data_IF_187825337731
#
_entry.id   IF_187825337731
#
_cell.length_a   1.000
_cell.length_b   1.000
_cell.length_c   1.000
_cell.angle_alpha   90.00
_cell.angle_beta   90.00
_cell.angle_gamma   90.00
#
_symmetry.space_group_name_H-M   'P 1'
#
loop_
_entity.id
_entity.type
_entity.pdbx_description
1 polymer ?
#
# COMPACT_ATOMS: atom_id res chain seq x y z
N UNK A 1 -7.96 35.98 -1.77
CA UNK A 1 -8.53 35.27 -0.39
C UNK A 1 -9.02 33.53 -0.91
N UNK A 2 -8.41 32.87 -0.03
CA UNK A 2 -8.41 31.46 -0.25
C UNK A 2 -9.98 30.87 0.72
N UNK A 3 -10.73 30.35 0.39
CA UNK A 3 -12.02 29.93 1.22
C UNK A 3 -11.53 28.94 2.22
N UNK A 4 -11.57 29.36 3.40
CA UNK A 4 -11.45 28.80 4.56
C UNK A 4 -12.16 27.62 4.41
N UNK A 5 -11.49 26.50 4.09
CA UNK A 5 -12.05 24.88 4.25
C UNK A 5 -12.76 24.48 5.70
N UNK A 6 -14.19 24.66 5.99
CA UNK A 6 -14.49 23.79 7.30
C UNK A 6 -13.95 22.55 7.26
N UNK A 7 -13.12 22.69 8.50
CA UNK A 7 -12.51 20.91 8.71
C UNK A 7 -14.06 20.51 9.48
N UNK A 8 -14.59 19.59 8.52
CA UNK A 8 -15.77 18.74 8.92
C UNK A 8 -15.39 17.21 10.00
N UNK A 9 -16.06 17.51 10.99
CA UNK A 9 -15.73 16.12 12.16
C UNK A 9 -15.53 15.28 11.21
N UNK A 10 -14.53 14.41 10.66
CA UNK A 10 -14.45 13.43 10.14
C UNK A 10 -14.64 12.27 11.02
N UNK A 11 -14.89 12.40 12.43
CA UNK A 11 -14.68 11.14 13.35
C UNK A 11 -12.90 11.18 13.62
N UNK A 12 -13.20 9.64 14.26
CA UNK A 12 -11.31 9.11 14.13
C UNK A 12 -10.78 8.02 12.91
N UNK A 13 -9.73 8.07 12.44
CA UNK A 13 -9.26 6.97 11.95
C UNK A 13 -9.83 5.73 12.34
N UNK A 14 -10.43 4.44 11.99
CA UNK A 14 -10.51 3.09 12.24
C UNK A 14 -9.15 2.37 12.72
N UNK A 15 -9.01 1.88 13.93
CA UNK A 15 -8.44 1.40 13.75
C UNK A 15 -8.06 -0.45 14.15
N UNK A 16 -7.13 -1.35 13.33
CA UNK A 16 -7.54 -2.85 13.42
C UNK A 16 -6.07 -3.01 14.36
N UNK A 17 -6.47 -4.16 14.52
CA UNK A 17 -5.09 -4.96 15.34
C UNK A 17 -4.89 -6.45 14.75
N UNK A 18 -5.12 -6.87 13.19
CA UNK A 18 -5.12 -7.66 12.89
C UNK A 18 -3.41 -8.05 12.57
N UNK A 19 -2.71 -9.12 13.32
CA UNK A 19 -1.37 -9.52 12.52
C UNK A 19 -1.50 -10.77 11.57
N UNK A 20 -1.51 -10.58 10.72
CA UNK A 20 -1.48 -11.14 9.17
C UNK A 20 -0.81 -12.40 9.42
N UNK A 21 0.36 -11.97 10.11
CA UNK A 21 1.66 -13.18 10.29
C UNK A 21 1.60 -14.44 10.48
N UNK A 22 0.14 -14.63 11.55
CA UNK A 22 0.06 -15.61 12.04
C UNK A 22 -0.75 -16.83 11.25
N UNK A 23 -0.55 -18.18 12.04
CA UNK A 23 -0.96 -19.06 11.05
C UNK A 23 -2.74 -19.38 11.33
N UNK A 24 -4.03 -19.32 10.20
CA UNK A 24 -4.98 -19.31 10.25
C UNK A 24 -5.53 -20.91 9.42
N UNK A 25 -6.59 -21.43 10.04
CA UNK A 25 -7.97 -21.86 8.90
C UNK A 25 -7.79 -21.15 7.64
N UNK A 26 -7.83 -21.90 6.35
CA UNK A 26 -8.11 -21.92 4.77
C UNK A 26 -9.05 -20.57 4.52
N UNK A 27 -8.90 -19.62 4.34
CA UNK A 27 -9.94 -18.76 3.88
C UNK A 27 -10.16 -17.14 5.13
N UNK A 28 -9.48 -17.86 6.52
CA UNK A 28 -9.94 -16.57 7.58
C UNK A 28 -9.27 -15.31 7.27
N UNK A 29 -8.37 -15.50 6.94
CA UNK A 29 -7.64 -14.21 6.26
C UNK A 29 -8.84 -13.52 5.42
N UNK A 30 -9.34 -13.88 4.68
CA UNK A 30 -10.22 -13.39 3.55
C UNK A 30 -11.31 -12.55 4.35
N UNK A 31 -11.95 -13.27 5.38
CA UNK A 31 -13.05 -12.73 6.36
C UNK A 31 -12.57 -11.62 7.41
N UNK A 32 -11.59 -11.78 7.44
CA UNK A 32 -10.83 -10.56 8.21
C UNK A 32 -10.55 -9.43 7.39
N UNK A 33 -9.91 -9.51 6.40
CA UNK A 33 -10.05 -8.10 4.94
C UNK A 33 -11.74 -8.01 4.76
N UNK A 34 -12.34 -8.58 5.03
CA UNK A 34 -13.54 -8.53 4.13
C UNK A 34 -13.76 -7.82 5.33
N UNK A 35 -13.86 -7.84 6.84
CA UNK A 35 -14.29 -7.23 7.71
C UNK A 35 -13.49 -6.16 7.81
N UNK A 36 -12.63 -5.39 7.71
CA UNK A 36 -11.33 -4.65 7.66
C UNK A 36 -12.09 -3.50 6.92
N UNK A 37 -12.24 -3.71 5.42
CA UNK A 37 -12.83 -3.12 4.66
C UNK A 37 -13.96 -2.35 4.98
N UNK A 38 -14.91 -3.02 5.63
CA UNK A 38 -16.39 -2.36 5.70
C UNK A 38 -16.29 -1.13 7.06
N UNK A 39 -14.89 -0.96 7.84
CA UNK A 39 -14.73 -0.24 8.91
C UNK A 39 -14.62 0.88 8.24
N UNK A 40 -13.90 1.20 7.25
CA UNK A 40 -13.87 2.48 6.83
C UNK A 40 -12.80 2.01 5.04
N UNK A 41 -12.92 3.52 4.38
CA UNK A 41 -11.88 3.33 3.07
C UNK A 41 -10.63 3.34 3.29
N UNK A 42 -10.14 4.15 4.20
CA UNK A 42 -8.75 3.62 4.94
C UNK A 42 -8.72 3.38 6.75
N UNK A 43 -7.96 2.34 7.12
CA UNK A 43 -7.97 1.43 7.97
C UNK A 43 -6.38 1.47 9.26
N UNK A 44 -6.41 2.16 10.02
CA UNK A 44 -4.90 2.02 10.41
C UNK A 44 -4.87 0.98 11.15
N UNK A 45 -3.69 -0.42 11.14
CA UNK A 45 -3.49 -1.46 11.46
C UNK A 45 -2.19 -0.87 12.06
N UNK A 46 -2.40 -1.41 13.54
CA UNK A 46 -1.43 -1.16 14.66
C UNK A 46 -0.36 -2.51 15.08
N UNK A 47 -0.61 -3.39 14.47
CA UNK A 47 0.23 -4.93 14.57
C UNK A 47 1.64 -5.09 14.49
N UNK A 48 2.00 -4.03 14.12
CA UNK A 48 3.50 -3.75 14.06
C UNK A 48 4.08 -2.79 14.73
N UNK A 49 5.07 -2.20 15.50
CA UNK A 49 5.47 -1.21 15.99
C UNK A 49 5.76 0.12 15.49
N UNK A 50 5.56 0.15 13.92
CA UNK A 50 5.23 1.53 13.41
C UNK A 50 3.78 1.71 12.82
N UNK A 51 3.09 0.66 12.61
CA UNK A 51 1.65 0.45 12.10
C UNK A 51 1.08 0.79 10.42
N UNK A 52 0.80 0.23 9.80
CA UNK A 52 0.39 0.18 8.67
C UNK A 52 -1.20 0.97 7.98
N UNK A 53 -1.09 1.74 7.07
CA UNK A 53 -2.30 1.94 6.43
C UNK A 53 -2.96 0.66 5.66
N UNK A 54 -4.05 0.40 5.88
CA UNK A 54 -4.99 -0.52 5.09
C UNK A 54 -5.72 0.04 4.16
N UNK A 55 -5.57 0.01 2.99
CA UNK A 55 -7.00 0.13 1.57
C UNK A 55 -7.07 -0.73 1.16
N UNK A 56 -8.42 -1.03 0.82
CA UNK A 56 -9.24 -2.65 0.22
C UNK A 56 -10.07 -2.33 -0.63
N UNK A 57 -10.21 -0.92 -0.98
CA UNK A 57 -10.70 -0.74 -2.24
C UNK A 57 -10.24 -0.83 -3.09
N UNK A 58 -11.10 -1.31 -4.04
CA UNK A 58 -10.33 -1.24 -5.79
C UNK A 58 -10.12 -0.06 -6.01
N UNK A 59 -11.13 0.41 -5.89
CA UNK A 59 -10.97 2.38 -6.77
C UNK A 59 -9.76 2.91 -5.86
N UNK A 60 -9.78 2.75 -4.49
CA UNK A 60 -8.99 3.42 -3.58
C UNK A 60 -7.23 3.06 -3.93
N UNK A 61 -7.55 1.77 -4.20
CA UNK A 61 -6.18 0.98 -4.37
C UNK A 61 -5.53 1.53 -5.89
N UNK A 62 -6.36 1.75 -6.28
CA UNK A 62 -6.01 2.04 -7.81
C UNK A 62 -5.38 3.36 -8.42
N UNK A 63 -6.36 4.63 -7.41
CA UNK A 63 -5.97 5.71 -6.94
C UNK A 63 -4.58 5.78 -6.75
N UNK A 64 -4.30 4.95 -5.49
CA UNK A 64 -2.84 5.48 -4.89
C UNK A 64 -1.99 4.81 -5.35
N UNK A 65 -2.19 3.83 -6.34
CA UNK A 65 -1.11 3.13 -6.97
C UNK A 65 -0.62 4.10 -7.99
N UNK A 66 -1.35 5.01 -8.18
CA UNK A 66 -0.94 5.86 -9.52
C UNK A 66 -0.10 7.16 -9.01
N UNK A 67 -0.15 7.50 -7.91
CA UNK A 67 0.64 8.44 -6.54
C UNK A 67 1.76 8.05 -6.47
N UNK A 68 2.54 7.66 -7.27
CA UNK A 68 4.10 7.19 -7.35
C UNK A 68 4.91 8.27 -6.81
N UNK A 69 4.59 9.65 -7.07
CA UNK A 69 5.10 11.08 -6.36
C UNK A 69 5.21 10.92 -4.76
N UNK A 70 4.13 10.93 -4.46
CA UNK A 70 3.80 10.86 -2.89
C UNK A 70 3.81 9.55 -2.26
N UNK A 71 3.26 8.24 -3.06
CA UNK A 71 3.87 7.08 -2.52
C UNK A 71 4.92 6.09 -3.03
N UNK A 72 6.46 6.36 -2.47
CA UNK A 72 7.61 5.95 -2.70
C UNK A 72 7.85 4.59 -2.33
N UNK A 73 8.56 3.97 -3.08
CA UNK A 73 9.06 2.59 -3.24
C UNK A 73 10.11 2.23 -2.18
N UNK A 74 10.42 3.43 -1.05
CA UNK A 74 11.61 3.52 0.40
C UNK A 74 11.34 2.16 0.92
N UNK A 75 9.69 2.25 1.46
CA UNK A 75 9.50 1.10 2.57
C UNK A 75 8.74 0.07 1.78
N UNK A 76 8.99 -1.01 1.06
CA UNK A 76 7.78 -1.96 0.06
C UNK A 76 7.63 -2.89 1.11
N UNK A 77 7.22 -2.94 2.09
CA UNK A 77 7.41 -4.23 3.35
C UNK A 77 6.82 -3.49 4.61
N UNK A 78 5.47 -3.40 4.78
CA UNK A 78 5.13 -3.25 6.35
C UNK A 78 5.30 -3.60 7.66
N UNK A 79 5.63 -5.26 7.30
CA UNK A 79 6.41 -6.01 8.33
C UNK A 79 8.08 -5.91 8.64
N UNK A 80 8.30 -5.84 7.63
CA UNK A 80 9.89 -5.62 7.31
C UNK A 80 10.34 -4.04 6.71
N UNK A 81 10.32 -2.96 7.47
CA UNK A 81 10.32 -1.95 6.59
C UNK A 81 12.34 -1.56 6.70
N UNK A 82 12.97 -2.77 7.20
CA UNK A 82 14.44 -2.70 6.95
C UNK A 82 14.78 -3.46 5.80
N UNK A 83 14.05 -4.29 5.14
CA UNK A 83 14.51 -4.70 4.39
C UNK A 83 15.82 -4.45 3.20
N UNK A 84 16.63 -5.15 3.37
CA UNK A 84 18.07 -4.56 2.82
C UNK A 84 18.18 -5.14 1.23
N UNK A 85 17.63 -5.71 0.91
CA UNK A 85 17.28 -6.30 -0.23
C UNK A 85 16.62 -5.61 -1.73
N UNK A 86 17.04 -5.04 -2.27
CA UNK A 86 16.69 -4.56 -3.34
C UNK A 86 15.76 -5.11 -4.25
N UNK A 87 14.44 -5.38 -4.37
CA UNK A 87 13.76 -6.31 -5.78
C UNK A 87 13.82 -4.71 -6.67
N UNK A 88 14.88 -4.89 -7.59
CA UNK A 88 15.09 -4.48 -9.05
C UNK A 88 13.95 -5.05 -9.94
N UNK A 89 13.35 -4.10 -10.76
CA UNK A 89 12.78 -2.85 -10.67
C UNK A 89 12.24 -1.97 -10.00
N UNK A 90 11.53 -3.14 -9.04
CA UNK A 90 10.05 -2.38 -8.33
C UNK A 90 10.38 -1.80 -6.80
N UNK A 91 11.98 -2.09 -6.21
CA UNK A 91 11.78 -1.23 -5.85
C UNK A 91 12.80 0.78 -5.94
N UNK A 92 12.83 0.95 -7.33
CA UNK A 92 13.15 2.57 -7.43
C UNK A 92 11.99 2.83 -7.73
N UNK A 93 12.25 4.04 -7.51
CA UNK A 93 11.28 5.23 -7.44
C UNK A 93 11.54 6.15 -9.03
N UNK A 94 10.81 7.03 -9.92
CA UNK A 94 11.42 8.01 -10.94
C UNK A 94 12.59 8.50 -10.59
N UNK A 95 13.41 8.90 -11.18
CA UNK A 95 13.64 8.38 -12.44
C UNK A 95 14.11 6.78 -13.01
N UNK A 96 14.81 6.50 -11.78
CA UNK A 96 15.22 5.40 -12.15
C UNK A 96 15.06 4.67 -12.65
N UNK A 97 13.43 4.10 -12.07
CA UNK A 97 12.44 2.77 -12.29
C UNK A 97 12.50 3.38 -13.87
N UNK A 98 12.21 4.62 -14.42
CA UNK A 98 11.99 4.21 -15.75
C UNK A 98 13.26 4.23 -16.85
N UNK A 99 14.44 4.33 -16.19
CA UNK A 99 15.36 3.85 -16.80
C UNK A 99 16.14 2.44 -16.96
N UNK A 100 15.24 1.39 -15.78
CA UNK A 100 15.79 0.21 -15.87
C UNK A 100 14.56 -0.49 -16.84
N UNK A 101 13.27 -0.02 -16.27
CA UNK A 101 12.27 -0.69 -17.29
C UNK A 101 12.24 -0.16 -18.52
N UNK A 102 12.71 0.91 -19.07
CA UNK A 102 13.12 0.73 -20.42
C UNK A 102 14.29 -0.15 -21.04
N UNK A 103 14.96 -0.34 -20.19
CA UNK A 103 16.29 -1.49 -20.60
C UNK A 103 15.29 -3.01 -20.46
N UNK A 104 14.59 -3.17 -20.09
CA UNK A 104 13.71 -4.41 -19.78
C UNK A 104 12.99 -4.84 -20.49
N UNK A 105 11.94 -4.14 -20.73
CA UNK A 105 10.59 -3.99 -21.88
C UNK A 105 10.67 -4.66 -22.88
N UNK A 106 12.11 -4.69 -23.94
CA UNK A 106 11.99 -5.54 -24.94
C UNK A 106 11.99 -7.29 -24.26
N UNK A 107 12.38 -7.38 -23.65
CA UNK A 107 13.13 -8.66 -23.03
C UNK A 107 11.24 -9.35 -22.92
N UNK A 108 10.17 -8.46 -22.66
CA UNK A 108 8.62 -9.06 -22.38
C UNK A 108 7.73 -8.24 -23.45
N UNK A 109 8.26 -8.05 -24.44
CA UNK A 109 7.45 -7.38 -25.62
C UNK A 109 6.95 -8.63 -26.43
N UNK A 110 5.65 -8.25 -26.72
CA UNK A 110 4.82 -9.67 -27.98
C UNK A 110 5.65 -10.53 -28.66
N UNK A 111 6.85 -10.07 -29.01
CA UNK A 111 7.29 -10.33 -30.13
C UNK A 111 9.18 -11.35 -29.53
N UNK A 112 9.03 -11.39 -28.11
CA UNK A 112 10.31 -12.35 -27.61
C UNK A 112 9.61 -13.22 -27.61
#
# INVERSE_FOLDING_TARGET
MRPSQQRTDLGGCPVAHTDYRLDRPAFETYELLNAERELGPAVWNDSTEHGFLMVSRYDDVTALLREHDTLVNDCVNAFDPTMTTPLLPNSLNPPEHNKLRRVLNPFFSPAA
#
